data_IF_724248078472
#
_entry.id   IF_724248078472
#
_cell.length_a   1.000
_cell.length_b   1.000
_cell.length_c   1.000
_cell.angle_alpha   90.00
_cell.angle_beta   90.00
_cell.angle_gamma   90.00
#
_symmetry.space_group_name_H-M   'P 1'
#
loop_
_entity.id
_entity.type
_entity.pdbx_description
1 polymer ?
#
# COMPACT_ATOMS: atom_id res chain seq x y z
N UNK A 1 -94.60 -44.34 -17.06
CA UNK A 1 -95.31 -43.88 -16.00
C UNK A 1 -95.63 -42.62 -15.42
N UNK A 2 -96.27 -41.70 -16.16
CA UNK A 2 -96.03 -40.00 -15.35
C UNK A 2 -96.55 -39.85 -13.84
N UNK A 3 -96.90 -38.65 -13.45
CA UNK A 3 -96.90 -36.97 -14.00
C UNK A 3 -96.17 -36.25 -13.17
N UNK A 4 -96.04 -34.87 -13.90
CA UNK A 4 -96.42 -33.80 -13.27
C UNK A 4 -95.50 -32.89 -11.96
N UNK A 5 -94.94 -31.44 -12.12
CA UNK A 5 -95.11 -30.55 -11.83
C UNK A 5 -94.78 -29.41 -12.36
N UNK A 6 -95.52 -28.18 -12.32
CA UNK A 6 -95.97 -27.04 -13.37
C UNK A 6 -94.67 -25.94 -13.32
N UNK A 7 -94.81 -24.95 -14.73
CA UNK A 7 -94.59 -23.74 -14.68
C UNK A 7 -95.12 -22.98 -14.18
N UNK A 8 -95.49 -21.66 -13.68
CA UNK A 8 -94.78 -20.49 -14.25
C UNK A 8 -94.62 -19.23 -13.73
N UNK A 9 -93.36 -18.28 -14.33
CA UNK A 9 -93.99 -17.00 -14.06
C UNK A 9 -92.87 -15.96 -14.63
N UNK A 10 -93.59 -15.42 -15.82
CA UNK A 10 -92.89 -14.24 -16.63
C UNK A 10 -92.57 -12.66 -15.54
N UNK A 11 -92.02 -12.04 -15.28
CA UNK A 11 -92.33 -10.70 -15.13
C UNK A 11 -90.62 -9.67 -15.32
N UNK A 12 -91.24 -8.98 -16.24
CA UNK A 12 -91.18 -7.94 -16.75
C UNK A 12 -89.84 -7.19 -16.72
N UNK A 13 -89.02 -6.49 -17.69
CA UNK A 13 -88.96 -5.60 -18.07
C UNK A 13 -88.41 -4.06 -16.90
N UNK A 14 -87.26 -4.17 -17.32
CA UNK A 14 -86.18 -2.72 -17.25
C UNK A 14 -84.89 -2.42 -16.71
N UNK A 15 -83.86 -2.76 -17.90
CA UNK A 15 -83.70 -1.22 -17.88
C UNK A 15 -83.03 -0.16 -16.80
N UNK A 16 -81.40 -0.22 -16.31
CA UNK A 16 -80.85 0.85 -16.12
C UNK A 16 -79.21 0.79 -15.75
N UNK A 17 -78.72 0.80 -16.37
CA UNK A 17 -76.99 1.53 -16.41
C UNK A 17 -76.33 1.64 -14.83
N UNK A 18 -75.16 1.09 -15.49
CA UNK A 18 -73.99 1.70 -14.70
C UNK A 18 -72.56 0.90 -14.43
N UNK A 19 -71.40 1.42 -15.04
CA UNK A 19 -69.66 1.28 -14.64
C UNK A 19 -69.74 -0.21 -13.82
N UNK A 20 -68.79 -0.37 -14.77
CA UNK A 20 -67.69 -1.31 -14.30
C UNK A 20 -66.04 -1.66 -14.59
N UNK A 21 -65.11 -0.90 -13.82
CA UNK A 21 -64.26 -0.67 -14.11
C UNK A 21 -62.78 -1.71 -14.60
N UNK A 22 -62.03 -1.24 -15.19
CA UNK A 22 -60.66 -1.20 -15.84
C UNK A 22 -59.49 -2.01 -14.62
N UNK A 23 -59.62 -2.92 -14.45
CA UNK A 23 -58.97 -3.84 -12.76
C UNK A 23 -57.33 -3.53 -13.99
N UNK A 24 -56.65 -2.75 -13.88
CA UNK A 24 -55.06 -2.29 -14.05
C UNK A 24 -54.53 -2.86 -12.42
N UNK A 25 -54.14 -3.83 -12.56
CA UNK A 25 -54.01 -4.78 -11.49
C UNK A 25 -52.32 -3.81 -11.53
N UNK A 26 -51.64 -3.04 -11.07
CA UNK A 26 -50.39 -2.41 -10.62
C UNK A 26 -49.72 -3.23 -9.33
N UNK A 27 -49.02 -4.07 -9.99
CA UNK A 27 -48.09 -4.52 -8.97
C UNK A 27 -47.04 -3.49 -8.29
N UNK A 28 -47.62 -3.21 -7.20
CA UNK A 28 -46.52 -2.42 -6.70
C UNK A 28 -45.36 -2.98 -5.95
N UNK A 29 -44.87 -3.07 -6.77
CA UNK A 29 -43.31 -3.38 -5.85
C UNK A 29 -42.74 -2.33 -4.77
N UNK A 30 -42.96 -3.04 -3.24
CA UNK A 30 -42.67 -2.34 -2.57
C UNK A 30 -40.61 -2.08 -2.03
N UNK A 31 -40.17 -1.27 -3.30
CA UNK A 31 -38.54 -0.63 -2.41
C UNK A 31 -38.57 -0.73 -1.35
N UNK A 32 -38.10 -1.10 -0.68
CA UNK A 32 -37.21 -0.86 0.56
C UNK A 32 -36.57 0.45 0.32
N UNK A 33 -36.22 1.11 1.49
CA UNK A 33 -35.63 2.53 1.35
C UNK A 33 -34.00 2.33 1.08
N UNK A 34 -33.98 2.63 0.06
CA UNK A 34 -32.06 2.53 -0.13
C UNK A 34 -31.06 3.42 1.05
N UNK A 35 -31.90 4.41 1.86
CA UNK A 35 -31.35 5.08 2.86
C UNK A 35 -31.18 4.45 3.86
N UNK A 36 -32.48 3.30 4.58
CA UNK A 36 -31.83 2.95 5.30
C UNK A 36 -30.93 1.91 5.80
N UNK A 37 -31.21 1.15 4.39
CA UNK A 37 -29.79 0.11 3.60
C UNK A 37 -28.44 0.95 3.99
N UNK A 38 -28.22 2.16 3.41
CA UNK A 38 -26.87 2.62 3.30
C UNK A 38 -26.54 2.84 4.57
N UNK A 39 -27.47 3.42 5.59
CA UNK A 39 -26.92 3.76 6.86
C UNK A 39 -27.10 2.62 7.96
N UNK A 40 -27.45 1.36 7.89
CA UNK A 40 -27.09 -0.08 8.68
C UNK A 40 -25.55 -0.48 7.99
N UNK A 41 -25.34 -0.30 6.56
CA UNK A 41 -23.66 -0.61 6.09
C UNK A 41 -23.05 0.48 6.52
N UNK A 42 -23.46 1.84 6.70
CA UNK A 42 -22.12 2.30 7.24
C UNK A 42 -21.89 2.55 8.97
N UNK A 43 -23.13 1.60 9.95
CA UNK A 43 -22.69 1.49 11.18
C UNK A 43 -22.02 0.11 11.03
N UNK A 44 -22.06 -1.06 10.36
CA UNK A 44 -21.95 -2.25 10.06
C UNK A 44 -20.10 -2.37 9.58
N UNK A 45 -20.08 -1.16 8.84
CA UNK A 45 -18.65 -1.07 8.26
C UNK A 45 -17.63 -0.30 9.46
N UNK A 46 -18.60 1.01 10.14
CA UNK A 46 -17.76 0.80 11.24
C UNK A 46 -17.38 -0.10 12.39
N UNK A 47 -18.13 -1.08 12.87
CA UNK A 47 -18.42 -1.73 13.69
C UNK A 47 -17.04 -2.95 13.00
N UNK A 48 -16.78 -3.02 11.90
CA UNK A 48 -16.11 -4.35 11.21
C UNK A 48 -14.54 -3.56 10.87
N UNK A 49 -14.56 -2.47 11.06
CA UNK A 49 -13.48 -1.11 10.64
C UNK A 49 -12.73 -1.35 12.35
N UNK A 50 -13.44 -1.00 13.02
CA UNK A 50 -12.61 -1.46 14.18
C UNK A 50 -12.02 -2.50 14.50
N UNK A 51 -13.07 -3.79 14.89
CA UNK A 51 -12.99 -5.39 14.99
C UNK A 51 -11.19 -4.96 13.82
N UNK A 52 -11.74 -5.07 12.65
CA UNK A 52 -10.17 -5.13 11.67
C UNK A 52 -9.25 -4.33 12.19
N UNK A 53 -8.46 -3.35 12.80
CA UNK A 53 -7.85 -2.69 13.13
C UNK A 53 -7.39 -2.63 14.12
N UNK A 54 -8.10 -3.04 15.32
CA UNK A 54 -7.98 -3.04 16.84
C UNK A 54 -7.61 -4.46 17.05
N UNK A 55 -8.46 -5.29 16.61
CA UNK A 55 -8.56 -6.82 16.99
C UNK A 55 -7.47 -7.49 16.17
N UNK A 56 -7.33 -6.81 14.51
CA UNK A 56 -6.97 -8.10 13.60
C UNK A 56 -7.76 -9.06 13.51
N UNK A 57 -7.13 -10.27 13.04
CA UNK A 57 -7.60 -11.77 12.63
C UNK A 57 -9.09 -11.43 11.76
N UNK A 58 -10.07 -12.04 12.04
CA UNK A 58 -10.90 -12.95 11.62
C UNK A 58 -12.57 -11.88 11.91
N UNK A 59 -12.39 -11.54 12.74
CA UNK A 59 -13.86 -11.15 13.87
C UNK A 59 -14.43 -10.22 12.54
N UNK A 60 -14.08 -8.66 12.38
CA UNK A 60 -14.60 -8.11 11.24
C UNK A 60 -15.53 -9.13 10.35
N UNK A 61 -15.25 -10.21 9.89
CA UNK A 61 -16.26 -10.91 8.91
C UNK A 61 -17.50 -11.06 9.12
N UNK A 62 -17.71 -11.69 10.68
CA UNK A 62 -18.92 -11.70 11.54
C UNK A 62 -19.75 -10.32 11.05
N UNK A 63 -18.79 -8.70 10.82
CA UNK A 63 -19.33 -7.63 11.08
C UNK A 63 -19.53 -7.60 9.59
N UNK A 64 -19.04 -7.79 8.92
CA UNK A 64 -19.21 -7.43 7.34
C UNK A 64 -19.84 -8.11 6.74
N UNK A 65 -21.34 -9.27 6.78
CA UNK A 65 -21.83 -10.17 6.35
C UNK A 65 -22.57 -9.34 5.03
N UNK A 66 -23.75 -8.07 5.45
CA UNK A 66 -23.77 -7.52 4.62
C UNK A 66 -23.08 -6.37 3.58
N UNK A 67 -22.11 -6.27 3.59
CA UNK A 67 -21.04 -5.06 3.05
C UNK A 67 -20.34 -5.95 1.73
N UNK A 68 -20.38 -7.25 1.33
CA UNK A 68 -20.30 -7.15 -0.19
C UNK A 68 -20.07 -6.39 -1.12
N UNK A 69 -21.51 -5.68 -1.34
CA UNK A 69 -21.49 -4.80 -2.53
C UNK A 69 -21.14 -3.45 -1.93
N UNK A 70 -20.80 -3.36 -0.64
CA UNK A 70 -20.23 -1.71 -0.07
C UNK A 70 -18.79 -1.31 -0.15
N UNK A 71 -18.84 -0.28 -1.06
CA UNK A 71 -17.41 0.28 -1.48
C UNK A 71 -15.76 0.02 -1.18
N UNK A 72 -16.68 0.17 0.54
CA UNK A 72 -15.27 0.54 1.09
C UNK A 72 -14.95 -1.39 1.98
N UNK A 73 -15.69 -2.36 1.27
CA UNK A 73 -15.48 -3.57 1.63
C UNK A 73 -13.90 -4.33 1.69
N UNK A 74 -13.03 -3.75 0.31
CA UNK A 74 -12.27 -3.97 0.10
C UNK A 74 -10.66 -3.57 1.31
N UNK A 75 -11.18 -2.74 1.79
CA UNK A 75 -10.47 -1.80 3.41
C UNK A 75 -10.20 -2.77 4.46
N UNK A 76 -11.59 -3.75 4.74
CA UNK A 76 -11.65 -4.29 5.91
C UNK A 76 -10.62 -5.55 6.11
N UNK A 77 -10.45 -6.47 4.97
CA UNK A 77 -9.06 -7.74 4.83
C UNK A 77 -7.84 -6.75 5.01
N UNK A 78 -7.63 -5.81 4.80
CA UNK A 78 -6.40 -4.93 4.13
C UNK A 78 -5.99 -4.19 5.63
N UNK A 79 -6.96 -3.54 6.58
CA UNK A 79 -6.18 -3.60 7.85
C UNK A 79 -6.31 -4.60 8.39
N UNK A 80 -7.37 -5.66 8.83
CA UNK A 80 -7.11 -6.62 9.28
C UNK A 80 -5.37 -7.25 9.48
N UNK A 81 -5.07 -7.43 7.89
CA UNK A 81 -3.51 -8.08 7.25
C UNK A 81 -2.84 -6.87 8.02
N UNK A 82 -2.41 -5.96 7.72
CA UNK A 82 -2.04 -4.75 8.27
C UNK A 82 -1.43 -4.99 9.98
N UNK A 83 -2.92 -5.04 10.49
CA UNK A 83 -2.76 -5.27 12.03
C UNK A 83 -1.83 -6.46 12.49
N UNK A 84 -2.32 -7.49 11.76
CA UNK A 84 -1.48 -9.01 12.23
C UNK A 84 0.02 -8.91 11.15
N UNK A 85 0.20 -7.95 10.60
CA UNK A 85 1.61 -8.14 9.78
C UNK A 85 2.57 -8.66 9.79
N UNK A 86 2.69 -9.02 11.67
CA UNK A 86 4.14 -9.87 11.85
C UNK A 86 3.87 -11.10 12.20
N UNK A 87 2.53 -11.93 11.58
CA UNK A 87 2.12 -13.09 12.37
C UNK A 87 1.45 -13.50 10.26
N UNK A 88 1.18 -12.79 9.64
CA UNK A 88 0.49 -12.84 8.26
C UNK A 88 1.73 -13.64 7.36
N UNK A 89 1.05 -14.91 6.67
CA UNK A 89 1.69 -15.24 6.10
C UNK A 89 1.52 -15.02 4.51
N UNK A 90 2.66 -15.37 3.54
CA UNK A 90 3.11 -14.96 2.34
C UNK A 90 1.57 -15.56 1.01
N UNK A 91 0.79 -16.18 0.96
CA UNK A 91 -0.03 -16.64 0.58
C UNK A 91 -1.25 -15.59 0.94
N UNK A 92 -1.42 -15.53 2.28
CA UNK A 92 -2.63 -14.81 2.63
C UNK A 92 -2.32 -13.36 1.87
N UNK A 93 -1.44 -12.88 2.06
CA UNK A 93 -1.14 -11.44 1.53
C UNK A 93 -1.64 -11.36 0.12
N UNK A 94 -0.97 -12.06 -0.42
CA UNK A 94 -0.74 -12.66 -1.97
C UNK A 94 -2.19 -12.92 -2.77
N UNK A 95 -3.02 -13.40 -1.93
CA UNK A 95 -4.66 -13.83 -2.44
C UNK A 95 -5.13 -11.75 -2.08
N UNK A 96 -4.97 -11.44 -0.85
CA UNK A 96 -5.21 -10.38 -1.37
C UNK A 96 -5.14 -8.98 -2.19
N UNK A 97 -3.62 -8.74 -2.63
CA UNK A 97 -2.60 -8.58 -3.53
C UNK A 97 -3.57 -8.73 -4.92
N UNK A 98 -3.48 -10.09 -5.22
CA UNK A 98 -4.54 -10.67 -6.88
C UNK A 98 -5.99 -10.12 -6.62
N UNK A 99 -6.50 -10.03 -5.51
CA UNK A 99 -7.75 -9.90 -5.57
C UNK A 99 -8.42 -8.13 -5.89
N UNK A 100 -7.33 -7.13 -5.11
CA UNK A 100 -7.49 -5.62 -5.49
C UNK A 100 -6.07 -4.77 -5.50
N UNK A 101 -5.50 -5.68 -6.97
CA UNK A 101 -4.22 -4.96 -7.54
C UNK A 101 -4.13 -3.59 -7.33
N UNK A 102 -5.27 -2.70 -7.74
CA UNK A 102 -5.36 -1.30 -7.89
C UNK A 102 -5.75 -0.52 -6.84
N UNK A 103 -5.56 -1.41 -5.66
CA UNK A 103 -6.38 -0.65 -4.38
C UNK A 103 -5.11 0.17 -3.82
N UNK A 104 -5.12 1.67 -2.94
CA UNK A 104 -4.36 1.86 -1.81
C UNK A 104 -4.27 1.14 -0.93
N UNK A 105 -4.94 0.56 -0.07
CA UNK A 105 -4.46 -0.43 0.68
C UNK A 105 -3.94 -1.67 0.42
N UNK A 106 -3.55 -1.87 -1.28
CA UNK A 106 -2.99 -3.34 -1.35
C UNK A 106 -1.61 -2.37 -1.71
N UNK A 107 -1.50 -1.42 -2.23
CA UNK A 107 -0.53 -1.08 -2.54
C UNK A 107 0.53 -0.53 -0.40
N UNK A 108 0.04 -0.30 -0.13
CA UNK A 108 0.33 -0.20 1.68
C UNK A 108 0.67 -1.26 2.22
N UNK A 109 -0.45 -2.17 1.93
CA UNK A 109 -0.02 -3.21 2.20
C UNK A 109 0.92 -4.26 1.79
N UNK A 110 1.24 -3.82 0.40
CA UNK A 110 2.56 -4.70 -0.15
C UNK A 110 3.92 -4.15 0.36
N UNK A 111 4.12 -2.84 0.34
CA UNK A 111 4.99 -1.63 0.94
C UNK A 111 5.55 -2.33 3.03
N UNK A 112 4.16 -2.32 3.63
CA UNK A 112 4.67 -2.89 4.70
C UNK A 112 4.56 -4.17 4.84
N UNK A 113 4.78 -5.18 4.43
CA UNK A 113 4.32 -6.70 4.38
C UNK A 113 6.25 -6.81 3.60
N UNK A 114 6.61 -6.27 2.71
CA UNK A 114 7.86 -6.31 2.39
C UNK A 114 8.91 -5.83 3.50
N UNK A 115 8.52 -4.62 4.21
CA UNK A 115 9.70 -4.48 4.78
C UNK A 115 9.54 -5.26 6.40
N UNK A 116 8.15 -5.85 6.52
CA UNK A 116 8.61 -7.29 7.34
C UNK A 116 9.30 -8.28 6.81
N UNK A 117 8.75 -8.27 5.75
CA UNK A 117 9.61 -10.00 5.58
C UNK A 117 10.95 -9.51 5.32
N UNK A 118 11.61 -8.48 4.50
CA UNK A 118 13.26 -7.99 4.57
C UNK A 118 13.59 -7.74 6.46
N UNK A 119 12.74 -7.48 7.41
CA UNK A 119 13.22 -7.66 8.81
C UNK A 119 13.29 -8.92 9.20
N UNK A 120 12.26 -9.55 8.93
CA UNK A 120 13.04 -11.25 9.18
C UNK A 120 13.80 -11.84 8.25
N UNK A 121 14.31 -11.01 7.53
CA UNK A 121 15.34 -11.74 6.23
C UNK A 121 14.63 -12.69 5.46
N UNK A 122 13.04 -12.95 5.20
CA UNK A 122 12.49 -13.56 4.19
C UNK A 122 13.09 -13.30 2.60
N UNK A 123 14.13 -13.51 2.30
CA UNK A 123 14.39 -13.20 0.82
C UNK A 123 13.45 -13.80 -0.06
N UNK A 124 13.38 -14.83 0.08
CA UNK A 124 12.49 -15.39 -1.03
C UNK A 124 11.05 -14.85 -0.90
N UNK A 125 9.90 -15.19 -0.01
CA UNK A 125 8.94 -14.48 0.07
C UNK A 125 9.01 -12.88 -0.63
N UNK A 126 10.26 -12.19 0.35
CA UNK A 126 10.44 -10.92 -0.58
C UNK A 126 10.71 -10.92 -1.91
N UNK A 127 11.13 -11.10 -2.70
CA UNK A 127 11.45 -11.12 -3.75
C UNK A 127 10.14 -11.62 -4.55
N UNK A 128 9.02 -12.34 -4.55
CA UNK A 128 7.83 -12.65 -4.87
C UNK A 128 6.93 -11.70 -4.76
N UNK A 129 7.02 -10.66 -4.22
CA UNK A 129 6.46 -9.59 -3.84
C UNK A 129 6.96 -8.29 -4.63
N UNK A 130 8.31 -8.05 -4.63
CA UNK A 130 9.27 -6.98 -4.59
C UNK A 130 9.02 -6.41 -6.35
N UNK A 131 8.62 -4.85 -6.28
CA UNK A 131 8.37 -4.30 -7.64
C UNK A 131 9.78 -3.25 -7.67
N UNK A 132 10.50 -3.22 -8.66
CA UNK A 132 11.74 -1.56 -8.18
C UNK A 132 10.80 -0.31 -8.21
N UNK A 133 11.13 0.48 -7.84
CA UNK A 133 10.83 1.72 -7.72
C UNK A 133 9.48 1.74 -6.52
N UNK A 134 9.98 1.44 -5.41
CA UNK A 134 8.68 1.39 -4.37
C UNK A 134 8.91 2.82 -3.44
N UNK A 135 10.16 2.71 -2.88
CA UNK A 135 11.03 3.42 -2.40
C UNK A 135 12.70 3.59 -2.19
N UNK A 136 13.15 3.75 -1.04
CA UNK A 136 14.73 3.91 -1.33
C UNK A 136 14.88 2.85 -0.53
N UNK A 137 14.32 2.46 0.73
CA UNK A 137 14.47 1.35 1.70
C UNK A 137 14.59 0.20 1.27
N UNK A 138 12.94 0.05 0.38
CA UNK A 138 13.19 -1.62 -0.19
C UNK A 138 14.02 -1.82 -1.65
N UNK A 139 14.46 -0.91 -2.20
CA UNK A 139 14.93 -0.71 -3.16
C UNK A 139 16.35 -1.73 -2.43
N UNK A 140 16.81 -1.00 -1.14
CA UNK A 140 18.44 -1.79 -0.50
C UNK A 140 18.14 -2.86 0.06
N UNK A 141 16.33 -2.95 0.84
CA UNK A 141 16.56 -4.55 1.11
C UNK A 141 16.44 -5.57 -0.46
N UNK A 142 16.22 -5.12 -1.69
CA UNK A 142 16.40 -5.64 -2.52
C UNK A 142 17.57 -6.51 -3.07
N UNK A 143 18.62 -5.18 -2.78
CA UNK A 143 19.97 -5.85 -2.85
C UNK A 143 20.59 -6.39 -2.02
N UNK A 144 20.23 -6.60 -0.60
CA UNK A 144 20.51 -7.15 0.31
C UNK A 144 19.90 -8.74 0.04
N UNK A 145 18.79 -8.65 -0.32
CA UNK A 145 18.08 -10.19 -0.72
C UNK A 145 18.94 -10.97 -1.95
N UNK A 146 19.83 -9.86 -2.92
CA UNK A 146 20.83 -10.44 -4.04
C UNK A 146 21.58 -10.65 -3.49
N UNK A 147 22.18 -10.07 -2.37
CA UNK A 147 23.73 -10.42 -1.83
C UNK A 147 23.18 -12.02 -1.08
N UNK A 148 22.26 -12.08 -0.38
CA UNK A 148 22.25 -13.03 0.40
C UNK A 148 21.96 -14.74 -0.62
N UNK A 149 21.78 -14.05 -1.73
CA UNK A 149 21.96 -15.50 -2.85
C UNK A 149 23.31 -15.47 -3.63
N UNK A 150 24.05 -15.08 -2.78
CA UNK A 150 25.81 -15.06 -3.05
C UNK A 150 25.84 -14.19 -4.59
N UNK A 151 24.94 -13.45 -5.20
CA UNK A 151 25.26 -12.19 -6.47
C UNK A 151 26.25 -11.42 -5.88
N UNK A 152 26.95 -10.98 -6.53
CA UNK A 152 27.57 -9.73 -6.47
C UNK A 152 27.02 -8.52 -7.08
N UNK A 153 27.42 -7.73 -6.40
CA UNK A 153 26.73 -6.33 -6.82
C UNK A 153 27.60 -5.51 -8.11
N UNK A 154 26.93 -5.23 -9.02
CA UNK A 154 27.37 -4.27 -10.07
C UNK A 154 26.98 -2.33 -9.97
N UNK A 155 27.97 -1.90 -9.89
CA UNK A 155 27.95 -0.67 -9.53
C UNK A 155 26.76 0.34 -10.37
N UNK A 156 27.21 -0.17 -11.62
CA UNK A 156 26.04 0.67 -12.70
C UNK A 156 24.56 0.48 -12.65
N UNK A 157 24.01 -1.26 -12.39
CA UNK A 157 22.71 -1.94 -12.44
C UNK A 157 22.39 -1.02 -10.41
N UNK A 158 23.22 -1.64 -9.55
CA UNK A 158 22.78 -1.54 -8.65
C UNK A 158 22.79 -0.22 -7.64
N UNK A 159 23.83 0.54 -8.23
CA UNK A 159 24.28 1.35 -6.97
C UNK A 159 24.03 2.96 -7.93
N UNK A 160 24.29 3.04 -9.34
CA UNK A 160 24.00 4.13 -9.97
C UNK A 160 23.33 4.66 -9.28
N UNK A 161 21.94 4.80 -9.75
CA UNK A 161 20.51 5.47 -9.23
C UNK A 161 21.12 5.67 -7.81
N UNK A 162 21.15 4.85 -6.83
CA UNK A 162 21.12 5.44 -5.04
C UNK A 162 22.16 6.20 -5.10
N UNK A 163 23.53 6.09 -6.06
CA UNK A 163 24.33 7.20 -5.91
C UNK A 163 23.83 8.95 -6.26
N UNK A 164 22.71 8.66 -6.92
CA UNK A 164 22.30 10.25 -7.29
C UNK A 164 21.46 10.95 -5.95
N UNK A 165 21.63 10.28 -4.93
CA UNK A 165 20.85 10.57 -3.75
C UNK A 165 22.26 11.28 -2.65
N UNK A 166 21.72 12.15 -2.05
CA UNK A 166 22.45 12.87 -0.81
C UNK A 166 22.23 12.27 0.46
N UNK A 167 21.24 11.51 0.81
CA UNK A 167 20.95 11.02 2.03
C UNK A 167 20.25 9.61 1.22
N UNK A 168 20.77 8.38 1.86
CA UNK A 168 20.36 7.01 1.82
C UNK A 168 19.55 6.54 3.41
N UNK A 169 18.27 5.87 3.41
CA UNK A 169 18.13 5.50 4.71
C UNK A 169 18.58 4.41 5.02
N UNK A 170 18.95 3.72 6.35
CA UNK A 170 20.10 2.89 7.12
C UNK A 170 20.24 1.19 6.51
N UNK A 171 18.61 1.11 5.63
CA UNK A 171 18.80 -0.18 5.38
C UNK A 171 19.82 -0.06 4.07
N UNK A 172 20.21 0.86 3.41
CA UNK A 172 21.56 1.00 2.03
C UNK A 172 23.09 0.49 3.47
N UNK A 173 22.57 0.49 4.57
CA UNK A 173 24.24 0.07 5.06
C UNK A 173 24.94 -1.04 4.87
N UNK A 174 24.17 -2.38 4.69
CA UNK A 174 24.62 -3.81 4.55
C UNK A 174 25.06 -3.60 3.28
N UNK A 175 24.53 -2.80 2.01
CA UNK A 175 24.76 -2.86 0.93
C UNK A 175 25.68 -2.14 0.64
N UNK A 176 25.78 -0.79 1.01
CA UNK A 176 27.02 0.39 0.61
C UNK A 176 28.30 -0.58 1.06
N UNK A 177 28.54 -1.26 2.64
CA UNK A 177 29.64 -2.27 2.92
C UNK A 177 29.93 -2.97 2.09
N UNK A 178 28.97 -3.95 1.54
CA UNK A 178 29.41 -5.19 0.48
C UNK A 178 29.33 -4.45 -0.35
N UNK A 179 29.30 -3.24 -0.88
CA UNK A 179 29.62 -2.46 -2.28
C UNK A 179 31.23 -2.11 -2.02
N UNK A 180 31.55 -1.47 -1.02
CA UNK A 180 33.09 -0.78 -0.32
C UNK A 180 33.87 -2.23 -0.53
N UNK A 181 33.44 -3.34 0.08
CA UNK A 181 34.34 -4.70 0.31
C UNK A 181 34.36 -5.26 -0.94
N UNK A 182 33.83 -5.31 -2.07
CA UNK A 182 33.98 -5.58 -3.31
C UNK A 182 34.67 -4.74 -4.46
N UNK A 183 34.76 -3.51 -3.69
CA UNK A 183 35.84 -2.59 -4.44
C UNK A 183 34.81 -2.04 -5.61
N UNK A 184 33.67 -2.21 -5.57
CA UNK A 184 33.08 -0.74 -6.22
C UNK A 184 33.16 0.29 -5.88
N UNK A 185 33.40 0.91 -4.62
CA UNK A 185 33.19 1.99 -4.35
C UNK A 185 34.82 3.01 -4.31
N UNK A 186 35.24 2.99 -5.76
CA UNK A 186 36.37 3.71 -5.66
C UNK A 186 36.57 5.04 -5.42
N UNK A 187 37.52 5.95 -5.17
CA UNK A 187 37.49 7.77 -4.85
C UNK A 187 36.89 8.19 -5.72
N UNK A 188 36.84 8.09 -6.61
CA UNK A 188 36.33 9.08 -7.60
C UNK A 188 34.57 8.81 -7.47
N UNK A 189 34.09 7.66 -7.02
CA UNK A 189 32.62 7.19 -6.93
C UNK A 189 32.37 8.05 -5.93
N UNK A 190 33.62 7.58 -4.31
CA UNK A 190 32.79 8.21 -3.27
C UNK A 190 32.89 9.93 -2.98
N UNK A 191 33.76 10.34 -3.76
CA UNK A 191 33.74 12.25 -3.92
C UNK A 191 32.71 12.36 -4.89
N UNK A 192 32.27 11.16 -6.05
CA UNK A 192 30.99 12.21 -6.34
C UNK A 192 29.92 12.38 -5.67
N UNK A 193 29.77 11.47 -4.28
CA UNK A 193 28.54 11.32 -3.56
C UNK A 193 28.93 12.50 -2.80
N UNK A 194 29.94 12.80 -2.62
CA UNK A 194 30.16 13.13 -1.25
C UNK A 194 29.91 14.85 -1.86
N UNK A 195 30.66 14.87 -2.81
CA UNK A 195 30.02 16.28 -3.60
C UNK A 195 28.92 16.79 -3.22
N UNK A 196 28.07 15.77 -4.09
CA UNK A 196 26.35 15.87 -4.05
C UNK A 196 26.03 16.38 -2.41
N UNK A 197 26.72 15.21 -1.63
CA UNK A 197 25.99 15.32 -0.56
C UNK A 197 26.39 16.56 0.63
N UNK A 198 27.30 17.01 -0.07
CA UNK A 198 27.76 18.55 0.62
C UNK A 198 27.00 19.77 0.04
N UNK A 199 26.52 19.72 -1.05
CA UNK A 199 25.64 20.84 -2.40
C UNK A 199 24.62 20.43 -1.43
N UNK A 200 23.65 19.51 -0.80
CA UNK A 200 22.69 19.65 -0.28
C UNK A 200 22.68 19.67 1.20
N UNK A 201 23.79 20.04 2.06
CA UNK A 201 23.79 20.32 3.22
C UNK A 201 23.90 18.94 4.35
N UNK A 202 23.66 17.75 3.82
CA UNK A 202 24.28 16.33 4.30
C UNK A 202 25.70 15.99 4.69
N UNK A 203 25.76 17.03 5.77
CA UNK A 203 27.35 16.49 6.18
C UNK A 203 27.94 15.38 6.97
N UNK A 204 26.08 14.61 7.42
CA UNK A 204 26.82 13.49 8.15
C UNK A 204 26.73 12.58 7.35
N UNK A 205 26.44 12.31 5.71
CA UNK A 205 27.02 11.74 4.52
C UNK A 205 27.81 12.04 4.07
N UNK A 206 28.69 13.04 4.15
CA UNK A 206 29.90 13.47 3.94
C UNK A 206 30.82 13.00 4.85
N UNK A 207 30.75 12.86 6.21
CA UNK A 207 31.33 12.09 7.15
C UNK A 207 31.24 10.88 7.44
N UNK A 208 30.20 10.31 6.90
CA UNK A 208 29.74 8.59 6.59
C UNK A 208 31.19 8.20 5.94
N UNK A 209 30.76 8.99 4.77
CA UNK A 209 31.62 8.39 3.18
C UNK A 209 33.12 8.33 3.42
N UNK A 210 33.35 9.89 4.54
CA UNK A 210 35.14 9.74 4.45
C UNK A 210 35.73 8.51 5.04
N UNK A 211 35.23 7.70 5.78
CA UNK A 211 35.27 6.88 6.45
C UNK A 211 35.90 5.73 5.36
N UNK A 212 35.55 5.42 4.21
CA UNK A 212 35.89 4.53 3.21
C UNK A 212 37.10 5.20 2.50
N UNK A 213 37.91 6.91 2.12
CA UNK A 213 38.65 6.92 1.68
C UNK A 213 40.20 6.58 2.41
N UNK A 214 40.92 7.10 1.41
CA UNK A 214 42.04 6.98 1.90
C UNK A 214 42.47 7.89 2.88
N UNK A 215 43.93 8.04 3.84
CA UNK A 215 44.07 8.55 4.95
C UNK A 215 44.18 10.04 4.80
N UNK A 216 44.67 10.80 3.26
CA UNK A 216 45.05 12.38 2.43
C UNK A 216 43.73 12.57 2.26
N UNK A 217 42.81 11.53 1.94
CA UNK A 217 41.49 12.00 1.46
C UNK A 217 40.35 12.75 2.40
N UNK A 218 40.52 11.27 3.45
CA UNK A 218 39.39 11.21 4.47
C UNK A 218 39.17 12.72 5.14
N UNK A 219 40.76 13.26 5.52
CA UNK A 219 40.71 14.37 6.29
C UNK A 219 40.28 15.70 5.30
N UNK A 220 40.24 15.87 4.32
CA UNK A 220 39.56 16.93 3.50
C UNK A 220 38.18 16.49 4.02
N UNK A 221 37.65 15.63 3.59
CA UNK A 221 36.07 14.89 3.28
C UNK A 221 35.63 15.61 4.66
N UNK A 222 36.33 15.44 6.17
CA UNK A 222 36.16 15.42 7.12
C UNK A 222 36.03 17.06 7.51
N UNK A 223 36.67 17.61 6.91
CA UNK A 223 36.70 19.50 7.36
C UNK A 223 35.65 19.35 6.57
N UNK A 224 35.07 19.20 5.41
CA UNK A 224 34.06 19.31 4.46
C UNK A 224 32.41 19.35 5.33
N UNK A 225 32.54 17.67 6.30
CA UNK A 225 31.47 17.64 7.08
C UNK A 225 31.69 18.77 8.17
N UNK A 226 32.55 19.27 8.89
CA UNK A 226 32.56 19.63 9.72
C UNK A 226 32.22 21.57 9.14
N UNK A 227 32.57 21.76 8.18
CA UNK A 227 32.24 23.30 7.82
C UNK A 227 30.54 23.44 7.48
N UNK A 228 30.00 22.68 7.31
CA UNK A 228 28.52 22.26 7.07
C UNK A 228 27.85 22.35 8.44
N UNK A 229 28.62 22.10 9.51
CA UNK A 229 27.87 22.27 10.74
C UNK A 229 28.23 23.30 11.28
N UNK A 230 28.95 24.46 10.90
CA UNK A 230 28.89 25.45 11.54
C UNK A 230 28.47 26.77 10.71
N UNK A 231 27.62 27.24 11.41
CA UNK A 231 26.41 27.97 11.30
C UNK A 231 27.07 29.74 10.65
N UNK A 232 28.38 30.14 10.20
CA UNK A 232 29.44 31.20 10.42
C UNK A 232 29.32 30.65 8.65
N UNK A 233 29.75 29.36 8.59
CA UNK A 233 29.88 29.57 7.01
C UNK A 233 29.01 28.29 6.28
N UNK A 234 27.87 28.75 6.63
CA UNK A 234 26.72 28.89 5.94
C UNK A 234 25.88 30.20 5.39
N UNK A 235 26.14 31.22 5.77
CA UNK A 235 26.13 32.32 5.50
C UNK A 235 26.46 33.04 3.97
N UNK A 236 27.65 32.52 3.71
CA UNK A 236 28.07 32.65 2.09
C UNK A 236 27.82 31.89 1.39
N UNK A 237 27.44 30.56 1.73
CA UNK A 237 27.25 29.98 0.33
C UNK A 237 26.14 29.81 -0.50
N UNK A 238 25.51 31.02 -0.66
CA UNK A 238 24.53 31.05 -1.37
C UNK A 238 24.72 31.56 -2.99
N UNK A 239 26.18 31.25 -3.09
CA UNK A 239 26.35 31.63 -4.77
C UNK A 239 26.90 29.73 -5.50
N UNK A 240 26.46 29.91 -7.09
CA UNK A 240 27.14 28.93 -7.23
C UNK A 240 28.68 28.30 -7.49
N UNK A 241 29.20 27.33 -6.80
CA UNK A 241 30.18 26.76 -7.10
C UNK A 241 30.82 26.48 -8.63
N UNK A 242 31.24 27.86 -9.26
CA UNK A 242 31.68 27.72 -10.71
C UNK A 242 32.59 26.49 -11.02
N UNK A 243 32.29 25.52 -11.98
CA UNK A 243 33.42 24.14 -12.21
C UNK A 243 34.73 25.26 -13.08
#
# INVERSE_FOLDING_TARGET
MSPHVPAPRRFRHRLLTLLGGVLLAGSATAQAPATDTLTAQRTAFRQAWTSATQQGGNGWRALATNLRDYPLYPYLPAAALEHDIRQVDLPTVQAYLKQYPELIPAQDLRRNFLEELARRKDWQGFRTLYQPGINLTLTCDALQAKLADGTALNFQQDLAALWQHASLPNACDPVLQAAHDQGLLTDARLWARIDRAFDADKGGTVAALAGWLPDDQRQTALKLAQALRDPAARGHRRGPMAR
#
